data_IF_080107109796
#
_entry.id   IF_080107109796
#
_cell.length_a   1.000
_cell.length_b   1.000
_cell.length_c   1.000
_cell.angle_alpha   90.00
_cell.angle_beta   90.00
_cell.angle_gamma   90.00
#
_symmetry.space_group_name_H-M   'P 1'
#
loop_
_entity.id
_entity.type
_entity.pdbx_description
1 polymer ?
#
# COMPACT_ATOMS: atom_id res chain seq x y z
N UNK A 1 -13.25 -9.30 -5.09
CA UNK A 1 -12.33 -10.57 -4.57
C UNK A 1 -11.71 -10.22 -2.63
N UNK A 2 -11.40 -9.01 -2.34
CA UNK A 2 -11.21 -8.75 -0.97
C UNK A 2 -12.43 -9.45 -0.32
N UNK A 3 -13.64 -9.10 -0.47
CA UNK A 3 -14.69 -9.30 0.59
C UNK A 3 -14.69 -10.72 0.15
N UNK A 4 -14.44 -12.36 -0.76
CA UNK A 4 -14.80 -12.63 -0.53
C UNK A 4 -13.45 -13.39 -0.04
N UNK A 5 -12.02 -13.10 0.29
CA UNK A 5 -11.09 -13.59 0.99
C UNK A 5 -11.45 -13.29 2.79
N UNK A 6 -11.79 -12.37 2.71
CA UNK A 6 -12.26 -11.78 4.29
C UNK A 6 -13.15 -12.47 4.91
N UNK A 7 -14.36 -12.81 4.07
CA UNK A 7 -15.21 -14.11 4.48
C UNK A 7 -14.74 -15.50 5.23
N UNK A 8 -13.72 -15.51 3.94
CA UNK A 8 -12.85 -16.71 4.53
C UNK A 8 -11.80 -16.56 5.50
N UNK A 9 -11.63 -15.52 6.24
CA UNK A 9 -10.93 -15.43 7.52
C UNK A 9 -9.63 -15.13 6.61
N UNK A 10 -9.38 -14.62 5.57
CA UNK A 10 -8.15 -14.22 4.94
C UNK A 10 -7.82 -13.09 4.18
N UNK A 11 -6.63 -12.31 4.26
CA UNK A 11 -6.44 -10.90 3.66
C UNK A 11 -5.38 -11.23 2.36
N UNK A 12 -5.79 -10.43 0.95
CA UNK A 12 -5.17 -10.17 0.03
C UNK A 12 -3.82 -9.12 0.37
N UNK A 13 -2.74 -9.09 0.01
CA UNK A 13 -1.62 -9.18 0.18
C UNK A 13 -1.29 -7.23 -0.43
N UNK A 14 -2.16 -7.32 -1.74
CA UNK A 14 -2.01 -6.05 -2.73
C UNK A 14 -3.53 -4.89 -2.41
N UNK A 15 -3.23 -3.78 -2.05
CA UNK A 15 -4.47 -2.84 -2.01
C UNK A 15 -4.15 -1.42 -2.31
N UNK A 16 -4.95 -1.18 -3.47
CA UNK A 16 -4.50 0.70 -3.96
C UNK A 16 -6.24 1.28 -4.16
N UNK A 17 -6.03 2.77 -4.59
CA UNK A 17 -7.21 3.32 -4.53
C UNK A 17 -8.35 3.00 -5.77
N UNK A 18 -7.78 1.92 -7.10
CA UNK A 18 -8.81 1.82 -7.98
C UNK A 18 -9.31 0.47 -7.13
N UNK A 19 -9.24 0.56 -6.20
CA UNK A 19 -10.03 -1.29 -5.54
C UNK A 19 -11.56 -1.34 -6.21
N UNK A 20 -12.23 -0.44 -6.39
CA UNK A 20 -14.01 -0.22 -6.63
C UNK A 20 -13.83 -0.68 -8.11
N UNK A 21 -12.65 -0.57 -9.02
CA UNK A 21 -12.88 -0.69 -10.43
C UNK A 21 -11.92 -1.54 -11.05
N UNK A 22 -10.59 -1.95 -10.72
CA UNK A 22 -9.91 -2.76 -11.07
C UNK A 22 -9.81 -3.87 -10.97
N UNK A 23 -9.48 -4.47 -11.80
CA UNK A 23 -9.01 -6.21 -11.81
C UNK A 23 -8.44 -7.10 -12.22
N UNK A 24 -8.65 -8.19 -11.28
CA UNK A 24 -7.04 -9.20 -11.10
C UNK A 24 -6.04 -9.31 -12.30
N UNK A 25 -6.43 -9.38 -13.60
CA UNK A 25 -6.17 -9.79 -15.04
C UNK A 25 -5.31 -8.26 -15.31
N UNK A 26 -5.85 -6.73 -14.64
CA UNK A 26 -5.59 -5.66 -15.29
C UNK A 26 -3.78 -5.98 -14.13
N UNK A 27 -4.41 -5.93 -12.86
CA UNK A 27 -3.42 -6.04 -11.63
C UNK A 27 -2.01 -6.10 -12.12
N UNK A 28 -1.91 -8.08 -12.24
CA UNK A 28 -1.34 -8.64 -13.04
C UNK A 28 -0.55 -8.33 -14.58
N UNK A 29 -1.29 -8.08 -15.17
CA UNK A 29 -0.28 -6.99 -16.21
C UNK A 29 0.07 -6.36 -16.33
N UNK A 30 -0.29 -5.36 -15.63
CA UNK A 30 0.58 -3.83 -14.69
C UNK A 30 1.57 -3.87 -13.82
N UNK A 31 1.61 -5.65 -13.07
CA UNK A 31 2.28 -5.52 -11.84
C UNK A 31 1.90 -4.51 -10.72
N UNK A 32 0.47 -4.45 -10.45
CA UNK A 32 0.25 -3.24 -9.43
C UNK A 32 0.31 -3.42 -8.27
N UNK A 33 1.24 -2.57 -8.03
CA UNK A 33 1.65 -2.21 -6.29
C UNK A 33 0.34 -1.51 -5.57
N UNK A 34 1.15 -1.17 -4.49
CA UNK A 34 -0.05 -0.30 -3.30
C UNK A 34 0.12 -0.01 -2.03
N UNK A 35 -0.27 0.51 -1.67
CA UNK A 35 -0.06 0.99 -0.37
C UNK A 35 0.42 -0.43 0.76
N UNK A 36 0.32 -1.22 0.31
CA UNK A 36 0.64 -2.43 1.44
C UNK A 36 2.03 -3.49 0.70
N UNK A 37 2.84 -2.61 -0.01
CA UNK A 37 3.82 -3.68 -0.90
C UNK A 37 4.80 -3.42 -0.18
N UNK A 38 4.97 -2.34 0.63
CA UNK A 38 6.17 -2.95 1.77
C UNK A 38 6.06 -4.24 2.59
N UNK A 39 4.99 -4.18 3.24
CA UNK A 39 4.80 -5.78 3.71
C UNK A 39 4.49 -7.29 2.86
N UNK A 40 3.59 -6.70 1.90
CA UNK A 40 3.05 -8.13 1.11
C UNK A 40 4.02 -8.36 -0.20
N UNK A 41 4.65 -6.89 -1.13
CA UNK A 41 4.68 -7.27 -2.03
C UNK A 41 3.68 -6.65 -3.48
N UNK A 42 4.41 -6.63 -4.37
CA UNK A 42 3.50 -6.18 -5.46
C UNK A 42 2.60 -7.66 -6.32
N UNK A 43 1.84 -7.18 -6.96
CA UNK A 43 1.32 -8.66 -7.54
C UNK A 43 2.13 -10.00 -7.59
N UNK A 44 3.29 -9.32 -8.59
CA UNK A 44 4.19 -10.74 -8.63
C UNK A 44 4.66 -11.39 -7.82
N UNK A 45 4.39 -10.99 -6.25
CA UNK A 45 5.22 -11.71 -5.45
C UNK A 45 3.54 -12.63 -4.59
N UNK A 46 2.25 -11.89 -5.04
CA UNK A 46 1.21 -12.51 -4.82
C UNK A 46 1.07 -13.66 -5.77
N UNK A 47 1.51 -14.07 -6.94
CA UNK A 47 0.98 -14.57 -7.65
C UNK A 47 1.99 -16.11 -7.56
N UNK A 48 1.03 -17.22 -7.64
CA UNK A 48 1.22 -18.43 -7.60
C UNK A 48 1.50 -19.48 -9.16
N UNK A 49 0.59 -18.55 -9.87
CA UNK A 49 0.17 -19.35 -11.01
C UNK A 49 -0.64 -18.03 -12.04
N UNK A 50 -0.93 -18.64 -13.39
CA UNK A 50 -1.49 -17.93 -14.00
C UNK A 50 -1.75 -18.82 -15.58
N UNK A 51 -2.80 -18.51 -16.22
CA UNK A 51 -3.39 -18.97 -17.71
C UNK A 51 -3.40 -17.64 -18.71
N UNK A 52 -2.59 -17.80 -19.42
CA UNK A 52 -2.93 -16.65 -20.64
C UNK A 52 -3.44 -17.57 -22.10
N UNK A 53 -4.06 -16.62 -22.92
CA UNK A 53 -4.60 -16.67 -24.00
C UNK A 53 -2.81 -15.86 -25.05
N UNK A 54 -2.37 -16.25 -26.40
CA UNK A 54 -1.68 -15.35 -27.09
C UNK A 54 -2.24 -15.25 -28.17
N UNK A 55 -1.18 -14.02 -28.60
CA UNK A 55 -1.79 -13.81 -30.07
C UNK A 55 -2.24 -14.55 -31.01
N UNK A 56 -2.13 -15.52 -31.55
CA UNK A 56 -2.66 -16.76 -32.08
C UNK A 56 -3.95 -17.72 -31.64
N UNK A 57 -3.55 -17.22 -30.32
CA UNK A 57 -4.78 -18.27 -29.74
C UNK A 57 -4.90 -19.55 -28.55
N UNK A 58 -3.00 -19.39 -28.71
CA UNK A 58 -2.62 -20.71 -28.09
C UNK A 58 -2.84 -20.06 -26.84
N UNK A 59 -3.29 -21.44 -25.79
CA UNK A 59 -3.41 -21.21 -24.30
C UNK A 59 -2.35 -21.63 -23.74
N UNK A 60 -1.48 -20.82 -22.76
CA UNK A 60 -0.30 -21.00 -21.86
C UNK A 60 -0.84 -21.02 -20.67
N UNK A 61 -0.49 -22.03 -19.82
CA UNK A 61 -1.15 -22.45 -18.58
C UNK A 61 0.23 -22.93 -17.64
N UNK A 62 0.15 -21.82 -16.73
CA UNK A 62 1.34 -22.51 -15.14
C UNK A 62 0.20 -22.62 -13.83
N UNK A 63 -0.71 -22.63 -13.96
CA UNK A 63 -1.76 -22.91 -12.98
C UNK A 63 -1.26 -23.88 -11.63
N UNK A 64 -0.66 -23.36 -10.85
CA UNK A 64 -0.07 -24.52 -9.65
C UNK A 64 -0.88 -23.81 -8.64
N UNK A 65 -0.67 -24.61 -7.26
CA UNK A 65 -0.84 -24.03 -6.07
C UNK A 65 0.27 -23.96 -4.67
N UNK A 66 1.48 -24.18 -5.26
CA UNK A 66 2.75 -24.68 -4.24
C UNK A 66 3.13 -23.32 -4.11
N UNK A 67 3.92 -23.28 -3.52
CA UNK A 67 4.42 -21.87 -2.80
C UNK A 67 6.00 -21.87 -3.62
N UNK A 68 6.58 -23.16 -3.91
CA UNK A 68 7.57 -23.70 -4.52
C UNK A 68 7.45 -24.42 -5.50
N UNK A 69 7.72 -24.30 -6.84
CA UNK A 69 7.86 -24.77 -8.11
C UNK A 69 9.03 -24.10 -8.72
N UNK A 70 10.37 -25.69 -9.05
CA UNK A 70 11.39 -25.16 -9.54
C UNK A 70 11.50 -26.16 -10.81
N UNK A 71 10.01 -26.51 -11.22
CA UNK A 71 9.91 -27.69 -12.61
C UNK A 71 10.10 -26.82 -13.99
N UNK A 72 11.20 -26.12 -14.28
CA UNK A 72 11.45 -25.09 -15.33
C UNK A 72 11.41 -24.13 -15.31
N UNK A 73 11.04 -23.08 -16.65
CA UNK A 73 10.86 -21.57 -16.47
C UNK A 73 9.76 -21.53 -16.24
N UNK A 74 9.67 -19.58 -15.06
CA UNK A 74 8.60 -19.30 -14.41
C UNK A 74 7.93 -18.59 -15.49
N UNK A 75 7.10 -19.29 -15.92
CA UNK A 75 6.76 -18.19 -17.43
C UNK A 75 5.19 -17.32 -16.79
N UNK A 76 4.99 -17.70 -15.60
CA UNK A 76 3.99 -16.38 -15.21
C UNK A 76 4.44 -14.95 -14.98
N UNK A 77 5.73 -15.14 -14.58
CA UNK A 77 6.97 -13.59 -14.54
C UNK A 77 6.79 -13.09 -15.70
N UNK A 78 6.80 -13.71 -16.78
CA UNK A 78 6.71 -13.03 -18.78
C UNK A 78 5.58 -12.26 -18.59
N UNK A 79 4.61 -12.45 -18.05
CA UNK A 79 2.85 -12.01 -18.51
C UNK A 79 2.81 -10.92 -17.31
N UNK A 80 3.06 -11.14 -16.38
CA UNK A 80 3.16 -9.84 -15.09
C UNK A 80 4.12 -8.70 -15.49
N UNK A 81 3.41 -7.69 -15.82
CA UNK A 81 3.89 -6.55 -15.97
C UNK A 81 4.27 -6.28 -17.20
N UNK A 82 3.66 -7.53 -18.26
CA UNK A 82 3.92 -6.79 -19.61
C UNK A 82 2.74 -6.28 -20.16
N UNK A 83 1.94 -5.24 -19.58
CA UNK A 83 0.85 -4.49 -20.01
C UNK A 83 -0.28 -5.25 -21.23
N UNK A 84 -0.18 -6.69 -21.11
CA UNK A 84 -1.07 -7.55 -22.12
C UNK A 84 -0.52 -7.58 -23.49
N UNK A 85 0.86 -6.91 -24.09
CA UNK A 85 1.73 -7.16 -24.77
C UNK A 85 1.74 -8.75 -25.22
N UNK A 86 2.25 -9.35 -24.17
CA UNK A 86 2.31 -10.88 -24.79
C UNK A 86 1.28 -11.71 -24.41
N UNK A 87 0.24 -11.56 -24.28
CA UNK A 87 -0.92 -12.35 -24.28
C UNK A 87 -2.47 -11.71 -22.96
N UNK A 88 -3.67 -12.10 -22.79
CA UNK A 88 -4.52 -11.62 -22.32
C UNK A 88 -4.64 -12.84 -20.90
N UNK A 89 -4.25 -12.59 -20.04
CA UNK A 89 -4.19 -13.03 -18.69
C UNK A 89 -5.88 -13.54 -18.90
N UNK A 90 -6.39 -15.08 -18.14
CA UNK A 90 -7.62 -15.29 -18.04
C UNK A 90 -8.03 -16.01 -16.82
N UNK A 91 -7.10 -16.88 -16.13
CA UNK A 91 -6.87 -17.45 -15.11
C UNK A 91 -5.63 -17.10 -14.09
N UNK A 92 -5.93 -16.97 -12.56
CA UNK A 92 -4.68 -16.73 -11.92
C UNK A 92 -4.93 -17.26 -10.75
N UNK A 93 -3.81 -17.45 -9.95
CA UNK A 93 -4.27 -18.27 -8.36
C UNK A 93 -3.09 -17.31 -7.78
N UNK A 94 -3.82 -16.58 -6.84
CA UNK A 94 -3.34 -15.67 -6.19
C UNK A 94 -2.72 -16.42 -4.73
N UNK A 95 -1.50 -16.32 -3.90
CA UNK A 95 -1.70 -16.23 -2.41
C UNK A 95 -2.30 -15.18 -1.79
N UNK A 96 -3.03 -16.00 -0.74
CA UNK A 96 -3.74 -15.15 0.59
C UNK A 96 -2.49 -14.71 1.57
N UNK A 97 -3.15 -14.90 3.00
CA UNK A 97 -2.28 -14.26 3.83
C UNK A 97 -3.36 -14.53 5.32
N UNK A 98 -2.55 -15.14 6.71
CA UNK A 98 -3.61 -14.72 7.75
C UNK A 98 -3.98 -13.09 7.41
N UNK A 99 -5.28 -12.57 8.28
CA UNK A 99 -5.69 -11.01 8.75
C UNK A 99 -4.37 -11.06 9.89
N UNK A 100 -4.29 -9.56 9.59
CA UNK A 100 -3.84 -8.77 10.40
C UNK A 100 -4.31 -8.07 11.50
N UNK A 101 -3.83 -7.90 12.78
CA UNK A 101 -4.98 -7.48 14.10
C UNK A 101 -5.14 -5.89 13.51
N UNK A 102 -5.78 -5.26 14.15
CA UNK A 102 -6.62 -4.04 14.25
C UNK A 102 -5.29 -3.12 13.95
N UNK A 103 -5.36 -2.15 12.79
CA UNK A 103 -3.98 -1.54 12.59
C UNK A 103 -3.72 0.14 12.96
N UNK A 104 -3.03 0.43 13.59
CA UNK A 104 -2.88 1.69 14.14
C UNK A 104 -2.06 2.63 13.16
N UNK A 105 -3.05 4.14 13.01
CA UNK A 105 -2.14 5.01 11.99
C UNK A 105 -1.63 6.14 12.41
N UNK A 106 -0.79 6.81 12.02
CA UNK A 106 0.12 7.97 12.37
C UNK A 106 -0.28 8.69 11.06
N UNK A 107 0.19 10.19 11.45
CA UNK A 107 0.43 11.21 10.75
C UNK A 107 1.94 11.85 11.24
N UNK A 108 2.93 11.85 10.77
CA UNK A 108 3.91 12.43 10.83
C UNK A 108 4.74 13.52 10.07
N UNK A 109 5.34 14.86 11.06
CA UNK A 109 5.85 15.94 10.11
C UNK A 109 7.57 15.40 10.22
N UNK A 110 7.81 15.89 8.96
CA UNK A 110 9.21 15.33 8.88
C UNK A 110 9.63 16.69 7.54
N UNK A 111 10.80 17.36 8.45
CA UNK A 111 11.31 18.56 8.17
C UNK A 111 11.94 18.62 6.50
N UNK A 112 12.78 17.55 6.15
CA UNK A 112 13.15 16.99 4.72
C UNK A 112 13.64 16.46 4.64
N UNK A 113 13.48 16.10 3.09
CA UNK A 113 14.07 14.80 2.24
C UNK A 113 15.03 13.93 2.77
N UNK A 114 16.16 14.32 3.52
CA UNK A 114 17.28 13.91 4.44
C UNK A 114 16.66 13.02 5.05
N UNK A 115 15.74 13.62 5.94
CA UNK A 115 15.31 13.04 7.44
C UNK A 115 14.60 12.19 7.18
N UNK A 116 13.71 12.57 5.94
CA UNK A 116 12.48 11.52 5.73
C UNK A 116 12.97 9.88 5.39
N UNK A 117 14.51 10.08 4.58
CA UNK A 117 15.30 9.01 3.89
C UNK A 117 15.58 8.39 5.46
N UNK A 118 15.99 9.16 6.42
CA UNK A 118 16.48 8.44 7.61
C UNK A 118 15.38 7.76 8.47
N UNK A 119 14.40 8.54 8.46
CA UNK A 119 13.23 8.32 9.39
C UNK A 119 12.30 6.99 8.66
N UNK A 120 12.29 6.43 7.16
CA UNK A 120 12.26 5.35 6.93
C UNK A 120 13.24 4.09 7.03
N UNK A 121 14.71 4.67 7.11
CA UNK A 121 15.63 3.61 7.35
C UNK A 121 15.33 2.81 9.04
N UNK A 122 14.69 3.72 9.75
CA UNK A 122 14.63 3.23 11.18
C UNK A 122 13.45 2.60 11.30
N UNK A 123 12.90 3.20 10.96
CA UNK A 123 11.04 2.66 10.78
C UNK A 123 11.45 0.80 10.18
N UNK A 124 12.34 0.86 9.08
CA UNK A 124 12.19 -0.53 8.28
C UNK A 124 12.91 -1.56 9.32
N UNK A 125 13.95 -0.87 10.01
CA UNK A 125 14.64 -1.72 10.81
C UNK A 125 13.92 -1.65 12.26
N UNK A 126 13.23 -0.98 12.33
CA UNK A 126 12.62 -1.33 14.28
C UNK A 126 11.34 -1.61 14.40
N UNK A 127 10.45 -1.62 13.31
CA UNK A 127 9.12 -1.64 13.08
C UNK A 127 8.63 -2.38 12.19
N UNK A 128 8.42 -4.11 13.00
CA UNK A 128 8.52 -4.82 11.76
C UNK A 128 6.76 -5.43 12.13
N UNK A 129 5.86 -4.50 12.08
CA UNK A 129 4.64 -4.82 12.04
C UNK A 129 3.96 -3.35 11.12
N UNK A 130 5.48 -2.32 10.36
CA UNK A 130 4.86 -1.36 9.41
C UNK A 130 4.14 -2.30 8.36
N UNK A 131 3.31 -1.82 7.79
CA UNK A 131 2.11 -1.68 6.68
C UNK A 131 2.33 -1.38 5.62
N UNK A 132 1.76 0.23 5.87
CA UNK A 132 2.10 1.29 5.16
C UNK A 132 3.18 1.99 5.53
N UNK A 133 3.82 3.32 4.51
CA UNK A 133 4.52 4.60 4.65
C UNK A 133 4.94 5.18 3.84
N UNK A 134 3.64 6.02 3.58
CA UNK A 134 3.33 7.34 2.93
C UNK A 134 3.89 8.61 2.84
N UNK A 135 5.09 8.98 1.98
CA UNK A 135 5.18 10.58 2.33
C UNK A 135 4.27 11.36 1.30
N UNK A 136 4.06 12.14 1.90
CA UNK A 136 3.34 13.48 1.01
C UNK A 136 4.18 14.54 0.91
N UNK A 137 4.58 14.99 -0.12
CA UNK A 137 4.69 16.97 -0.07
C UNK A 137 4.15 18.20 0.37
N UNK A 138 4.46 18.90 1.39
CA UNK A 138 4.03 20.15 2.01
C UNK A 138 2.93 20.46 0.93
N UNK A 139 2.67 20.69 -0.05
CA UNK A 139 2.09 21.27 -1.45
C UNK A 139 1.00 20.45 -1.30
N UNK A 140 1.06 18.96 -1.81
CA UNK A 140 0.17 18.67 -1.71
C UNK A 140 -0.77 18.38 -0.49
N UNK A 141 -0.15 18.18 0.43
CA UNK A 141 -0.58 17.92 1.65
C UNK A 141 -1.77 19.53 2.04
N UNK A 142 -1.02 20.51 2.09
CA UNK A 142 -1.95 21.79 1.60
C UNK A 142 -3.14 22.29 1.06
N UNK A 143 -2.92 21.68 -0.14
CA UNK A 143 -3.72 22.05 -1.27
C UNK A 143 -5.04 20.45 -0.36
N UNK A 144 -4.92 19.39 -0.59
CA UNK A 144 -5.82 18.41 -0.29
C UNK A 144 -6.53 19.07 1.14
N UNK A 145 -5.54 19.18 1.89
CA UNK A 145 -6.70 20.18 3.55
C UNK A 145 -7.57 21.15 3.18
N UNK A 146 -6.80 22.17 2.27
CA UNK A 146 -8.04 23.30 1.86
C UNK A 146 -9.16 22.92 0.72
N UNK A 147 -8.97 21.74 0.73
CA UNK A 147 -10.16 21.58 -0.45
C UNK A 147 -10.94 20.58 -0.62
N UNK A 148 -10.63 19.32 0.59
CA UNK A 148 -11.26 18.65 1.16
C UNK A 148 -12.06 18.74 2.35
N UNK A 149 -13.53 19.00 1.49
CA UNK A 149 -14.72 19.04 2.60
C UNK A 149 -14.65 18.09 3.59
N UNK A 150 -15.20 18.33 5.15
CA UNK A 150 -15.15 18.14 6.23
C UNK A 150 -13.97 17.14 7.32
N UNK A 151 -12.81 16.99 6.13
CA UNK A 151 -11.89 16.86 6.73
C UNK A 151 -11.12 17.84 7.68
N UNK A 152 -10.71 17.94 8.86
CA UNK A 152 -9.65 18.32 10.23
C UNK A 152 -8.83 17.32 9.62
N UNK A 153 -7.56 18.52 9.49
CA UNK A 153 -5.86 18.21 9.46
C UNK A 153 -5.27 18.14 11.43
N UNK A 154 -4.68 17.29 11.57
CA UNK A 154 -4.02 16.71 12.95
C UNK A 154 -3.34 17.95 13.36
N UNK A 155 -2.79 18.81 12.22
CA UNK A 155 -1.60 19.57 12.61
C UNK A 155 -1.82 20.64 11.37
N UNK A 156 -0.91 21.87 12.26
CA UNK A 156 -0.44 22.40 10.74
C UNK A 156 0.66 22.03 10.29
N UNK A 157 1.00 22.06 9.11
CA UNK A 157 2.34 21.68 8.89
C UNK A 157 3.30 22.59 8.15
N UNK A 158 4.43 22.79 8.34
CA UNK A 158 5.47 23.92 7.94
C UNK A 158 6.65 22.81 7.42
N UNK A 159 6.49 21.87 7.83
CA UNK A 159 8.01 20.81 7.31
C UNK A 159 7.60 20.57 5.79
N UNK A 160 8.50 20.10 4.86
CA UNK A 160 8.50 19.46 3.57
C UNK A 160 7.68 18.57 3.55
N UNK A 161 8.03 17.67 4.06
CA UNK A 161 7.16 16.46 4.40
C UNK A 161 5.52 16.10 5.23
N UNK A 162 4.79 15.52 4.95
CA UNK A 162 3.88 14.74 6.12
C UNK A 162 3.93 13.51 5.63
N UNK A 163 4.08 12.25 6.68
CA UNK A 163 4.11 10.95 6.26
C UNK A 163 3.22 10.16 6.98
N UNK A 164 2.30 9.50 6.18
CA UNK A 164 1.42 8.47 7.06
C UNK A 164 2.16 7.22 7.15
N UNK A 165 1.93 6.49 8.49
CA UNK A 165 2.46 5.44 8.61
C UNK A 165 1.12 4.47 9.05
N UNK A 166 1.07 3.00 8.92
CA UNK A 166 -0.05 2.57 9.46
C UNK A 166 1.26 1.13 9.68
N UNK A 167 0.67 0.52 10.88
CA UNK A 167 0.93 -0.25 11.41
C UNK A 167 0.03 -1.16 11.77
N UNK A 168 0.10 -3.07 11.61
CA UNK A 168 -0.61 -3.98 11.99
C UNK A 168 0.13 -5.51 12.20
N UNK A 169 0.16 -5.87 13.09
CA UNK A 169 0.52 -7.10 14.04
C UNK A 169 -0.40 -8.19 13.09
N UNK A 170 0.84 -9.30 12.76
CA UNK A 170 0.39 -10.87 12.85
C UNK A 170 0.04 -11.63 13.63
N UNK A 171 0.68 -10.91 15.10
CA UNK A 171 0.20 -11.64 16.35
C UNK A 171 -0.55 -10.96 16.99
N UNK A 172 -2.51 -11.12 17.19
CA UNK A 172 -3.03 -10.40 17.95
C UNK A 172 -2.95 -10.06 19.23
N UNK A 173 -1.50 -10.58 19.79
CA UNK A 173 -1.36 -9.96 21.00
C UNK A 173 -0.45 -8.84 21.17
N UNK A 174 0.08 -8.71 20.63
CA UNK A 174 1.10 -7.64 19.71
C UNK A 174 0.33 -6.15 19.59
N UNK A 175 0.17 -4.94 20.32
CA UNK A 175 -0.32 -3.71 20.47
C UNK A 175 0.32 -3.18 19.29
N UNK A 176 0.03 -3.04 18.03
CA UNK A 176 0.33 -2.28 17.00
C UNK A 176 0.44 -0.62 17.15
N UNK A 177 -0.42 -0.19 18.10
CA UNK A 177 -0.95 1.15 18.66
C UNK A 177 0.16 1.60 19.76
N UNK A 178 0.78 0.87 20.88
CA UNK A 178 1.21 0.63 21.79
C UNK A 178 3.20 1.19 21.21
N UNK A 179 3.62 -0.28 20.18
CA UNK A 179 4.44 -0.75 19.36
C UNK A 179 4.55 1.25 18.56
N UNK A 180 3.59 1.85 17.62
CA UNK A 180 3.72 2.53 17.32
C UNK A 180 3.80 3.87 17.51
N UNK A 181 3.53 3.90 18.80
CA UNK A 181 3.52 5.36 19.73
C UNK A 181 5.13 5.15 20.55
N UNK A 182 5.37 3.95 20.86
CA UNK A 182 6.68 4.42 21.32
C UNK A 182 7.65 4.51 20.24
N UNK A 183 7.97 4.31 18.74
CA UNK A 183 8.83 4.37 17.83
C UNK A 183 8.35 5.64 17.82
N UNK A 184 7.80 6.37 17.53
CA UNK A 184 7.17 7.81 17.19
C UNK A 184 7.96 8.36 18.45
N UNK A 185 7.59 8.39 19.16
CA UNK A 185 8.41 9.01 20.74
C UNK A 185 10.34 9.07 20.44
N UNK A 186 10.82 7.76 20.27
CA UNK A 186 11.87 7.28 19.89
C UNK A 186 12.39 8.26 18.73
N UNK A 187 11.82 8.76 17.64
CA UNK A 187 11.76 9.10 16.33
C UNK A 187 12.03 10.74 16.71
N UNK A 188 11.12 11.26 17.93
CA UNK A 188 10.86 12.63 18.25
C UNK A 188 11.91 12.96 18.74
N UNK A 189 12.84 12.31 19.72
CA UNK A 189 14.01 12.30 20.59
C UNK A 189 15.00 12.42 19.62
N UNK A 190 15.27 11.32 18.36
CA UNK A 190 15.96 11.52 17.55
C UNK A 190 16.15 13.02 16.67
N UNK A 191 14.96 13.67 16.85
CA UNK A 191 14.82 14.85 15.67
C UNK A 191 14.66 14.18 14.10
N UNK A 192 14.08 13.12 14.45
CA UNK A 192 13.74 12.56 12.62
C UNK A 192 11.75 13.04 12.46
N UNK A 193 11.49 13.14 13.40
CA UNK A 193 9.84 13.33 13.37
C UNK A 193 9.86 15.10 14.03
N UNK A 194 9.28 16.67 13.52
CA UNK A 194 8.98 17.43 14.31
C UNK A 194 8.08 17.48 15.10
N UNK A 195 7.08 16.43 14.76
CA UNK A 195 5.78 16.39 15.42
C UNK A 195 5.02 15.02 14.78
N UNK A 196 3.46 14.67 15.71
CA UNK A 196 2.95 12.87 15.11
C UNK A 196 1.54 13.39 15.69
N UNK A 197 0.70 12.99 14.93
CA UNK A 197 -0.60 12.74 15.50
C UNK A 197 -0.67 10.97 15.37
N UNK A 198 -1.65 10.29 16.37
CA UNK A 198 -1.92 8.90 16.30
C UNK A 198 -2.80 9.23 16.39
N UNK A 199 -3.99 8.13 15.48
CA UNK A 199 -5.36 8.32 15.68
C UNK A 199 -6.06 7.09 16.65
N UNK A 200 -6.73 7.96 16.92
CA UNK A 200 -7.51 7.43 18.57
C UNK A 200 -9.01 6.89 17.81
N UNK A 201 -9.28 6.89 16.46
CA UNK A 201 -10.69 6.27 16.52
C UNK A 201 -10.80 6.07 15.24
N UNK A 202 -11.46 4.95 14.69
CA UNK A 202 -11.22 4.94 13.30
C UNK A 202 -11.91 5.82 12.22
N UNK A 203 -12.62 6.65 12.58
CA UNK A 203 -12.84 8.16 12.27
C UNK A 203 -11.94 9.05 11.52
N UNK A 204 -10.95 9.39 12.55
CA UNK A 204 -9.58 9.79 12.59
C UNK A 204 -8.39 9.00 11.50
N UNK A 205 -8.77 7.62 11.79
CA UNK A 205 -7.79 7.01 10.62
C UNK A 205 -8.44 7.12 9.17
N UNK A 206 -9.99 6.95 8.90
CA UNK A 206 -10.41 7.16 7.65
C UNK A 206 -10.31 8.76 7.22
N UNK A 207 -10.24 9.97 8.21
CA UNK A 207 -9.91 11.37 7.69
C UNK A 207 -7.90 11.45 7.44
N UNK A 208 -7.34 10.35 8.29
CA UNK A 208 -6.18 10.84 7.46
C UNK A 208 -5.85 9.83 5.93
N UNK A 209 -6.60 8.66 6.18
CA UNK A 209 -6.31 8.13 4.80
C UNK A 209 -7.08 8.95 3.80
N UNK A 210 -8.29 9.70 3.57
CA UNK A 210 -8.87 10.71 2.85
C UNK A 210 -7.76 11.84 2.49
N UNK A 211 -7.06 12.41 3.70
CA UNK A 211 -5.91 13.06 3.33
C UNK A 211 -4.99 12.66 2.36
N UNK A 212 -4.37 11.17 2.12
CA UNK A 212 -3.46 10.67 1.33
C UNK A 212 -4.20 10.74 0.14
N UNK A 213 -5.15 9.86 0.12
CA UNK A 213 -5.87 9.59 -1.69
C UNK A 213 -6.21 10.77 -2.41
N UNK A 214 -6.37 11.81 -1.63
CA UNK A 214 -6.13 13.07 -2.20
C UNK A 214 -7.31 13.87 -3.22
N UNK A 215 -8.29 13.01 -3.25
CA UNK A 215 -9.49 12.90 -4.29
C UNK A 215 -9.48 14.29 -4.76
N UNK A 216 -9.75 15.22 -3.59
CA UNK A 216 -9.62 16.52 -3.90
C UNK A 216 -9.00 17.10 -5.41
N UNK A 217 -7.74 16.29 -5.84
CA UNK A 217 -6.29 16.56 -6.95
C UNK A 217 -7.57 16.25 -8.15
N UNK A 218 -8.47 15.35 -7.98
CA UNK A 218 -8.87 14.60 -9.04
C UNK A 218 -9.97 15.99 -10.21
N UNK A 219 -10.32 17.12 -8.97
CA UNK A 219 -10.93 17.97 -9.37
C UNK A 219 -10.54 18.57 -10.48
N UNK A 220 -8.94 18.76 -10.47
CA UNK A 220 -8.12 20.05 -11.00
C UNK A 220 -8.28 20.09 -12.97
N UNK A 221 -8.36 20.85 -13.01
CA UNK A 221 -8.62 20.67 -15.01
C UNK A 221 -7.09 20.29 -15.72
N UNK A 222 -7.60 19.86 -16.19
CA UNK A 222 -6.38 18.92 -17.42
C UNK A 222 -5.09 18.21 -16.71
N UNK A 223 -5.85 17.59 -15.34
CA UNK A 223 -5.03 16.34 -14.36
C UNK A 223 -4.55 15.81 -15.15
N UNK A 224 -2.86 15.63 -15.62
CA UNK A 224 -2.42 14.68 -15.69
C UNK A 224 -1.78 13.47 -14.84
N UNK A 225 -2.47 12.41 -14.36
CA UNK A 225 -1.89 11.59 -13.39
C UNK A 225 -1.11 11.18 -14.25
N UNK A 226 -0.37 10.96 -13.32
CA UNK A 226 1.16 10.05 -13.92
C UNK A 226 1.48 8.34 -12.88
N UNK A 227 0.21 8.40 -12.03
CA UNK A 227 0.79 7.11 -11.19
C UNK A 227 0.29 6.16 -11.99
N UNK A 228 1.18 5.51 -12.34
CA UNK A 228 1.24 4.28 -13.35
C UNK A 228 1.47 3.43 -11.82
N UNK A 229 0.53 2.86 -11.02
CA UNK A 229 0.38 2.28 -9.98
C UNK A 229 0.82 0.42 -10.47
#
# INVERSE_FOLDING_TARGET
>A
MQDATEAADFAFGVDLGARGSCQIGGMLATNAGGTRAIRFGKMREQTLGIEAVLADGTVVTSLNRMLKNNAGYDVKQLFIGSEGTLGVITRAVLRLHPPLAAPATALCRVRDYDTLVRFWRDVRATLPCVVSFEAMWLAFYRYVVAYTPGVTPPFDADDDFVVRIECAASDPRIDARDTLEQRLGACFDAGLVSDAALAASERQTRDMWTLREGLAIDALPHLLNFDVS
#
